data_IF_759209741980
#
_entry.id   IF_759209741980
#
_cell.length_a   1.000
_cell.length_b   1.000
_cell.length_c   1.000
_cell.angle_alpha   90.00
_cell.angle_beta   90.00
_cell.angle_gamma   90.00
#
_symmetry.space_group_name_H-M   'P 1'
#
loop_
_entity.id
_entity.type
_entity.pdbx_description
1 polymer ?
#
# COMPACT_ATOMS: atom_id res chain seq x y z
N UNK A 1 -50.36 -36.88 17.87
CA UNK A 1 -49.15 -36.81 17.13
C UNK A 1 -48.55 -35.74 16.17
N UNK A 2 -48.53 -34.64 16.82
CA UNK A 2 -46.73 -34.57 16.83
C UNK A 2 -45.32 -35.37 15.85
N UNK A 3 -45.16 -34.54 15.24
CA UNK A 3 -43.59 -34.54 15.17
C UNK A 3 -43.39 -32.98 14.44
N UNK A 4 -42.91 -32.12 15.28
CA UNK A 4 -41.74 -31.22 14.75
C UNK A 4 -40.54 -31.80 14.26
N UNK A 5 -40.01 -30.79 14.14
CA UNK A 5 -38.34 -30.48 13.53
C UNK A 5 -37.91 -30.97 12.29
N UNK A 6 -36.93 -30.24 11.18
CA UNK A 6 -36.12 -29.34 11.58
C UNK A 6 -35.89 -28.33 10.83
N UNK A 7 -35.68 -27.12 10.91
CA UNK A 7 -34.73 -25.98 10.02
C UNK A 7 -33.58 -26.57 10.27
N UNK A 8 -32.83 -27.09 9.14
CA UNK A 8 -31.45 -26.80 8.58
C UNK A 8 -30.59 -26.33 7.17
N UNK A 9 -31.30 -25.19 7.25
CA UNK A 9 -30.79 -24.30 6.06
C UNK A 9 -29.21 -23.97 6.53
N UNK A 10 -28.57 -24.96 6.41
CA UNK A 10 -27.14 -24.77 6.52
C UNK A 10 -26.70 -23.72 5.73
N UNK A 11 -27.28 -22.36 6.42
CA UNK A 11 -26.27 -21.15 5.80
C UNK A 11 -24.62 -21.41 6.16
N UNK A 12 -23.61 -21.64 5.02
CA UNK A 12 -22.67 -21.30 4.81
C UNK A 12 -22.59 -19.99 5.74
N UNK A 13 -21.99 -19.82 6.97
CA UNK A 13 -21.80 -18.54 7.44
C UNK A 13 -20.51 -17.97 6.75
N UNK A 14 -21.07 -16.45 6.09
CA UNK A 14 -20.45 -15.90 5.37
C UNK A 14 -19.79 -14.63 6.13
N UNK A 15 -18.05 -14.93 6.27
CA UNK A 15 -17.40 -14.03 7.29
C UNK A 15 -17.74 -12.89 7.17
N UNK A 16 -18.48 -12.25 6.10
CA UNK A 16 -18.72 -10.87 5.50
C UNK A 16 -20.63 -11.12 5.30
N UNK A 17 -22.11 -10.45 5.70
CA UNK A 17 -23.12 -10.29 5.46
C UNK A 17 -23.28 -9.09 4.92
N UNK A 18 -24.78 -8.78 4.40
CA UNK A 18 -25.29 -7.68 3.62
C UNK A 18 -25.08 -6.49 5.19
N UNK A 19 -26.15 -6.92 5.96
CA UNK A 19 -26.00 -5.80 7.01
C UNK A 19 -24.81 -5.29 7.60
N UNK A 20 -23.85 -6.32 7.80
CA UNK A 20 -22.33 -5.88 8.05
C UNK A 20 -21.66 -5.07 6.60
N UNK A 21 -21.81 -5.27 5.46
CA UNK A 21 -21.58 -4.10 4.35
C UNK A 21 -22.19 -2.79 4.64
N UNK A 22 -23.16 -2.64 4.84
CA UNK A 22 -23.92 -1.75 4.80
C UNK A 22 -23.41 -0.47 6.20
N UNK A 23 -23.52 -1.34 7.16
CA UNK A 23 -22.66 -0.60 8.15
C UNK A 23 -21.29 0.24 8.19
N UNK A 24 -20.37 -1.31 7.45
CA UNK A 24 -18.82 -0.35 6.85
C UNK A 24 -19.23 0.73 6.15
N UNK A 25 -19.95 0.65 5.16
CA UNK A 25 -20.18 1.34 3.69
C UNK A 25 -20.49 3.24 4.40
N UNK A 26 -21.14 2.82 5.40
CA UNK A 26 -21.93 4.07 5.94
C UNK A 26 -20.90 4.62 6.59
N UNK A 27 -19.89 3.78 7.64
CA UNK A 27 -18.98 4.31 8.28
C UNK A 27 -18.18 5.42 7.36
N UNK A 28 -17.32 4.18 6.26
CA UNK A 28 -16.57 5.26 5.53
C UNK A 28 -17.37 6.80 5.03
N UNK A 29 -17.89 6.15 4.84
CA UNK A 29 -19.06 7.44 4.01
C UNK A 29 -18.52 8.47 5.08
N UNK A 30 -19.18 8.30 6.30
CA UNK A 30 -19.00 9.25 7.25
C UNK A 30 -17.61 10.10 7.36
N UNK A 31 -16.55 9.19 7.84
CA UNK A 31 -14.98 9.25 7.36
C UNK A 31 -14.50 9.97 6.56
N UNK A 32 -14.82 10.08 5.52
CA UNK A 32 -14.72 10.82 4.02
C UNK A 32 -15.52 12.06 4.32
N UNK A 33 -16.59 11.84 4.48
CA UNK A 33 -17.70 13.26 4.82
C UNK A 33 -16.80 14.39 6.08
N UNK A 34 -16.43 13.50 7.11
CA UNK A 34 -15.79 14.62 7.60
C UNK A 34 -14.53 15.51 7.29
N UNK A 35 -14.08 14.99 6.00
CA UNK A 35 -12.83 15.54 5.99
C UNK A 35 -11.59 15.26 6.12
N UNK A 36 -11.55 13.98 6.88
CA UNK A 36 -10.60 13.83 7.80
C UNK A 36 -9.28 12.77 6.42
N UNK A 37 -10.01 12.39 5.61
CA UNK A 37 -9.02 12.32 3.97
C UNK A 37 -8.18 13.28 3.81
N UNK A 38 -9.00 14.42 3.45
CA UNK A 38 -8.26 15.84 3.09
C UNK A 38 -7.45 16.09 3.04
N UNK A 39 -6.42 16.27 4.55
CA UNK A 39 -5.59 16.20 4.65
C UNK A 39 -4.21 15.77 3.68
N UNK A 40 -3.12 16.80 3.94
CA UNK A 40 -1.73 16.00 2.87
C UNK A 40 -0.95 15.04 4.01
N UNK A 41 -1.14 14.84 5.20
CA UNK A 41 -0.25 14.37 6.36
C UNK A 41 -1.24 12.96 6.35
N UNK A 42 -2.34 12.95 6.12
CA UNK A 42 -3.08 11.85 5.98
C UNK A 42 -3.17 10.76 5.09
N UNK A 43 -2.46 11.30 3.85
CA UNK A 43 -3.11 10.27 2.73
C UNK A 43 -1.61 10.03 2.71
N UNK A 44 -0.14 10.86 2.83
CA UNK A 44 1.15 10.55 2.66
C UNK A 44 1.16 9.32 3.99
N UNK A 45 0.51 9.47 5.42
CA UNK A 45 0.21 8.35 6.20
C UNK A 45 -0.04 7.08 5.56
N UNK A 46 -1.07 7.74 5.31
CA UNK A 46 -2.12 5.73 4.07
C UNK A 46 -1.14 5.62 3.19
N UNK A 47 -0.58 6.29 2.44
CA UNK A 47 0.37 5.95 1.58
C UNK A 47 1.76 4.91 2.14
N UNK A 48 2.06 5.59 2.77
CA UNK A 48 3.14 4.85 3.60
C UNK A 48 3.05 3.52 4.08
N UNK A 49 1.34 3.62 4.59
CA UNK A 49 1.42 2.16 5.87
C UNK A 49 0.85 1.16 4.35
N UNK A 50 0.39 1.71 3.79
CA UNK A 50 0.16 0.56 2.10
C UNK A 50 1.57 0.04 1.79
N UNK A 51 2.43 0.42 1.27
CA UNK A 51 4.09 0.37 0.92
C UNK A 51 4.25 -0.29 2.16
N UNK A 52 4.15 0.25 3.04
CA UNK A 52 4.71 -1.25 4.51
C UNK A 52 4.05 -2.63 4.45
N UNK A 53 2.72 -2.27 4.28
CA UNK A 53 1.92 -3.86 3.96
C UNK A 53 2.20 -4.22 3.20
N UNK A 54 2.50 -4.02 1.92
CA UNK A 54 3.13 -5.14 0.55
C UNK A 54 4.47 -4.99 1.15
N UNK A 55 5.42 -4.42 1.65
CA UNK A 55 6.56 -4.85 1.91
C UNK A 55 6.81 -6.12 2.93
N UNK A 56 5.72 -5.79 3.75
CA UNK A 56 5.79 -6.79 5.67
C UNK A 56 5.82 -7.92 4.86
N UNK A 57 4.53 -8.13 3.56
CA UNK A 57 3.26 -9.33 3.57
C UNK A 57 3.74 -9.92 1.70
N UNK A 58 4.58 -9.41 1.34
CA UNK A 58 5.13 -9.80 0.23
C UNK A 58 5.42 -11.66 0.23
N UNK A 59 5.78 -12.25 1.03
CA UNK A 59 6.05 -13.69 0.63
C UNK A 59 4.10 -14.06 1.18
N UNK A 60 3.53 -13.80 1.49
CA UNK A 60 2.05 -13.90 1.87
C UNK A 60 1.09 -13.87 0.83
N UNK A 61 1.67 -12.67 -0.55
CA UNK A 61 0.73 -12.01 -1.59
C UNK A 61 1.39 -13.17 -2.45
N UNK A 62 3.18 -13.61 -2.25
CA UNK A 62 3.11 -14.19 -3.74
C UNK A 62 2.36 -15.84 -3.60
N UNK A 63 2.68 -16.45 -2.48
CA UNK A 63 1.78 -17.77 -1.96
C UNK A 63 0.35 -17.58 -2.39
N UNK A 64 -0.42 -16.63 -1.94
CA UNK A 64 -1.82 -16.45 -2.50
C UNK A 64 -2.00 -16.77 -4.24
N UNK A 65 -1.02 -15.95 -4.25
CA UNK A 65 -1.39 -15.49 -5.99
C UNK A 65 -0.97 -17.01 -6.75
N UNK A 66 0.00 -17.36 -6.13
CA UNK A 66 0.34 -18.80 -6.78
C UNK A 66 -0.65 -19.82 -6.25
N UNK A 67 -1.29 -19.64 -5.24
CA UNK A 67 -2.90 -20.75 -5.03
C UNK A 67 -3.67 -20.56 -5.81
N UNK A 68 -3.83 -19.17 -6.29
CA UNK A 68 -5.23 -18.86 -6.53
C UNK A 68 -5.35 -18.68 -8.07
N UNK A 69 -3.92 -18.17 -8.25
CA UNK A 69 -3.93 -17.89 -10.11
C UNK A 69 -2.94 -18.90 -10.54
N UNK A 70 -1.96 -19.85 -9.99
CA UNK A 70 -0.83 -20.48 -10.39
C UNK A 70 0.58 -19.63 -11.10
N UNK A 71 0.10 -18.42 -10.60
CA UNK A 71 1.14 -17.15 -11.09
C UNK A 71 2.69 -17.54 -10.73
N UNK A 72 3.67 -17.68 -11.54
CA UNK A 72 4.85 -18.12 -10.77
C UNK A 72 5.62 -16.83 -10.11
N UNK A 73 6.32 -17.32 -8.89
CA UNK A 73 6.73 -16.66 -8.03
C UNK A 73 7.56 -15.03 -8.61
N UNK A 74 8.36 -14.72 -10.25
CA UNK A 74 9.26 -13.80 -10.97
C UNK A 74 8.18 -13.44 -11.21
N UNK A 75 7.10 -13.29 -11.65
CA UNK A 75 6.30 -12.82 -12.55
C UNK A 75 4.92 -11.74 -11.40
N UNK A 76 4.55 -12.53 -10.30
CA UNK A 76 4.22 -12.02 -9.34
C UNK A 76 5.17 -10.85 -8.70
N UNK A 77 6.16 -11.04 -8.43
CA UNK A 77 7.15 -10.26 -8.12
C UNK A 77 7.41 -9.13 -9.11
N UNK A 78 7.69 -8.96 -10.57
CA UNK A 78 7.63 -8.32 -11.33
C UNK A 78 6.68 -6.85 -11.92
N UNK A 79 5.60 -7.83 -11.33
CA UNK A 79 4.01 -7.05 -12.21
C UNK A 79 3.89 -6.38 -10.77
N UNK A 80 3.27 -7.23 -9.33
CA UNK A 80 2.39 -6.66 -8.98
C UNK A 80 3.15 -6.08 -7.47
N UNK A 81 4.50 -6.85 -7.33
CA UNK A 81 5.15 -5.97 -5.69
C UNK A 81 5.91 -5.36 -6.49
N UNK A 82 6.88 -5.34 -7.37
CA UNK A 82 7.57 -4.32 -7.64
C UNK A 82 6.83 -3.04 -8.58
N UNK A 83 5.91 -3.13 -8.06
CA UNK A 83 5.45 -1.52 -8.73
C UNK A 83 5.07 -0.41 -7.22
N UNK A 84 5.21 -1.70 -6.21
CA UNK A 84 5.07 -0.50 -4.67
C UNK A 84 6.30 -0.12 -4.04
N UNK A 85 7.14 -1.51 -3.94
CA UNK A 85 8.05 -1.32 -3.18
C UNK A 85 9.48 -0.67 -3.78
N UNK A 86 9.45 -1.18 -5.21
CA UNK A 86 11.19 -0.82 -5.68
C UNK A 86 11.61 0.75 -6.12
N UNK A 87 10.17 1.52 -6.60
CA UNK A 87 10.75 3.12 -6.28
C UNK A 87 11.19 3.66 -5.58
N UNK A 88 11.24 3.18 -4.28
CA UNK A 88 12.01 3.90 -2.91
C UNK A 88 13.58 3.17 -2.65
N UNK A 89 13.32 1.81 -3.11
CA UNK A 89 15.35 1.29 -3.55
C UNK A 89 15.85 1.62 -4.63
N UNK A 90 15.13 1.46 -6.08
CA UNK A 90 15.93 2.26 -7.26
C UNK A 90 15.89 3.45 -7.02
N UNK A 91 15.41 4.69 -6.79
CA UNK A 91 15.81 5.67 -6.38
C UNK A 91 16.83 5.78 -5.67
N UNK A 92 16.75 5.27 -4.34
CA UNK A 92 17.80 5.11 -3.61
C UNK A 92 19.58 4.43 -4.23
N UNK A 93 19.24 3.33 -4.81
CA UNK A 93 20.68 2.68 -5.18
C UNK A 93 20.92 3.37 -6.63
N UNK A 94 20.49 4.25 -7.31
CA UNK A 94 20.63 5.27 -8.31
C UNK A 94 20.97 6.39 -8.21
N UNK A 95 20.51 7.15 -7.01
CA UNK A 95 20.88 7.97 -6.33
C UNK A 95 22.31 7.82 -5.68
N UNK A 96 22.33 6.84 -5.01
CA UNK A 96 23.52 6.41 -3.98
C UNK A 96 25.01 6.22 -5.42
N UNK A 97 24.35 5.52 -6.15
CA UNK A 97 25.25 5.43 -7.67
C UNK A 97 25.22 7.12 -8.04
N UNK A 98 24.37 8.00 -8.59
CA UNK A 98 25.12 9.02 -8.64
C UNK A 98 25.57 9.82 -7.94
N UNK A 99 25.35 9.68 -6.63
CA UNK A 99 26.30 10.41 -5.12
C UNK A 99 27.53 9.72 -5.43
N UNK A 100 28.13 8.36 -5.55
CA UNK A 100 29.27 8.01 -5.38
C UNK A 100 29.85 7.80 -7.23
N UNK A 101 29.19 8.28 -7.69
CA UNK A 101 29.89 8.83 -9.48
C UNK A 101 29.82 9.91 -9.31
N UNK A 102 29.78 10.71 -9.19
CA UNK A 102 30.04 12.03 -8.84
C UNK A 102 31.21 12.47 -7.24
N UNK A 103 31.21 11.28 -6.71
CA UNK A 103 32.70 11.54 -5.45
C UNK A 103 33.54 11.31 -5.96
N UNK A 104 34.09 11.37 -6.93
CA UNK A 104 35.85 11.25 -7.23
C UNK A 104 36.54 12.27 -6.97
N UNK A 105 35.65 13.48 -7.10
CA UNK A 105 36.49 14.52 -7.41
C UNK A 105 36.31 15.81 -5.87
N UNK A 106 36.07 15.60 -5.25
CA UNK A 106 36.06 16.45 -3.55
C UNK A 106 36.04 15.50 -2.38
N UNK A 107 36.60 15.46 -1.87
CA UNK A 107 37.53 15.38 -0.13
C UNK A 107 35.95 15.79 0.41
N UNK A 108 34.85 15.74 0.98
CA UNK A 108 34.53 16.73 1.97
C UNK A 108 33.57 15.17 2.54
N UNK A 109 33.57 14.94 3.93
CA UNK A 109 33.19 13.89 4.97
C UNK A 109 31.91 14.15 5.87
N UNK A 110 30.58 13.76 5.24
CA UNK A 110 29.87 13.84 7.13
C UNK A 110 28.92 14.98 7.10
N UNK A 111 27.93 14.33 7.45
CA UNK A 111 26.26 14.52 8.24
C UNK A 111 25.45 15.06 7.29
N UNK A 112 25.68 16.39 6.60
CA UNK A 112 24.78 17.03 5.91
C UNK A 112 23.69 16.29 4.56
N UNK A 113 23.89 15.19 4.47
CA UNK A 113 23.23 14.52 3.20
C UNK A 113 21.68 13.99 3.50
N UNK A 114 21.88 13.55 5.20
CA UNK A 114 21.30 12.25 5.67
C UNK A 114 19.44 13.22 5.53
N UNK A 115 19.47 14.87 5.44
CA UNK A 115 18.35 15.45 5.94
C UNK A 115 17.44 15.52 4.86
N UNK A 116 18.44 15.44 2.97
CA UNK A 116 17.40 15.75 2.27
C UNK A 116 16.80 14.64 1.38
N UNK A 117 17.28 13.02 1.82
CA UNK A 117 16.78 12.00 0.87
C UNK A 117 15.58 11.74 1.86
N UNK A 118 15.21 12.07 2.63
CA UNK A 118 13.46 11.69 3.09
C UNK A 118 12.22 12.47 1.61
N UNK A 119 12.93 13.37 1.08
CA UNK A 119 12.16 14.31 0.30
C UNK A 119 11.94 13.23 -1.13
N UNK A 120 12.07 12.46 -1.38
CA UNK A 120 12.42 11.53 -2.65
C UNK A 120 10.80 10.82 -3.15
N UNK A 121 10.67 9.93 -1.78
CA UNK A 121 9.29 9.34 -1.58
C UNK A 121 8.35 9.87 -1.19
N UNK A 122 8.82 11.03 -1.03
CA UNK A 122 7.52 12.56 -0.68
C UNK A 122 7.42 12.53 -1.67
N UNK A 123 8.12 13.03 -2.78
CA UNK A 123 7.72 13.25 -4.08
C UNK A 123 6.72 12.44 -4.92
N UNK A 124 6.50 11.31 -5.40
CA UNK A 124 5.62 10.43 -5.88
C UNK A 124 4.49 10.60 -5.06
N UNK A 125 4.19 9.93 -3.14
CA UNK A 125 3.48 10.72 -2.53
C UNK A 125 2.67 12.03 -2.67
N UNK A 126 3.27 12.59 -3.31
CA UNK A 126 3.08 13.89 -3.11
C UNK A 126 2.35 14.27 -4.72
N UNK A 127 2.82 13.70 -5.59
CA UNK A 127 2.36 13.13 -6.99
C UNK A 127 0.99 12.66 -7.05
N UNK A 128 0.77 11.34 -6.24
CA UNK A 128 -0.88 10.84 -5.71
C UNK A 128 -1.66 11.73 -5.36
N UNK A 129 -1.38 12.23 -4.32
CA UNK A 129 -2.18 13.21 -3.26
C UNK A 129 -2.34 14.61 -3.58
N UNK A 130 -1.94 15.08 -5.16
CA UNK A 130 -2.15 16.00 -5.77
C UNK A 130 -3.60 15.15 -7.15
N UNK A 131 -2.59 13.93 -7.36
CA UNK A 131 -3.96 13.56 -8.50
C UNK A 131 -4.92 13.06 -7.98
N UNK A 132 -5.46 12.67 -6.65
CA UNK A 132 -6.59 12.23 -6.81
C UNK A 132 -7.80 13.57 -5.76
N UNK A 133 -6.88 14.58 -5.67
CA UNK A 133 -7.92 15.80 -4.82
C UNK A 133 -7.90 17.16 -5.33
N UNK A 134 -6.80 17.37 -6.30
CA UNK A 134 -6.82 18.71 -7.29
C UNK A 134 -7.17 18.70 -8.65
N UNK A 135 -7.49 17.71 -8.71
CA UNK A 135 -8.35 17.07 -10.10
C UNK A 135 -9.31 18.07 -10.58
N UNK A 136 -9.22 19.71 -9.92
CA UNK A 136 -10.18 20.71 -10.79
C UNK A 136 -9.29 20.85 -12.02
#
# INVERSE_FOLDING_TARGET
MSSQDSDKTTSTESAFDAPAASRLVMELRGAFASGKTRSYDWRVTQLKALEKLVADHEPEIIDALRKDLAKPPLETVAYEVLLFIPLSLLLSVFYFLCICGACRLTSVVEEECFENCSSQVDFVIEILCRFIYYGD
#
